data_IF_920048016218
#
_entry.id   IF_920048016218
#
_cell.length_a   1.000
_cell.length_b   1.000
_cell.length_c   1.000
_cell.angle_alpha   90.00
_cell.angle_beta   90.00
_cell.angle_gamma   90.00
#
_symmetry.space_group_name_H-M   'P 1'
#
loop_
_entity.id
_entity.type
_entity.pdbx_description
1 polymer ?
#
# COMPACT_ATOMS: atom_id res chain seq x y z
N UNK A 1 6.01 -2.53 -19.85
CA UNK A 1 6.21 -1.42 -19.25
C UNK A 1 6.26 -1.75 -17.41
N UNK A 2 5.12 -3.09 -17.25
CA UNK A 2 4.89 -3.21 -16.26
C UNK A 2 6.30 -3.92 -15.07
N UNK A 3 7.88 -3.81 -15.93
CA UNK A 3 8.69 -4.64 -14.82
C UNK A 3 10.01 -3.80 -14.92
N UNK A 4 9.93 -2.55 -15.26
CA UNK A 4 10.82 -2.04 -14.21
C UNK A 4 10.57 -0.53 -14.17
N UNK A 5 10.80 0.14 -13.14
CA UNK A 5 10.86 1.90 -12.68
C UNK A 5 10.71 2.63 -13.59
N UNK A 6 11.89 2.58 -14.68
CA UNK A 6 12.40 3.57 -16.28
C UNK A 6 11.35 3.35 -16.61
N UNK A 7 11.07 1.51 -17.32
CA UNK A 7 10.03 1.65 -18.40
C UNK A 7 8.34 2.09 -18.01
N UNK A 8 8.48 2.22 -16.31
CA UNK A 8 7.09 2.29 -16.04
C UNK A 8 6.75 3.96 -16.68
N UNK A 9 7.94 5.07 -16.05
CA UNK A 9 7.90 5.82 -15.85
C UNK A 9 7.74 6.62 -17.97
N UNK A 10 8.55 5.89 -18.28
CA UNK A 10 8.51 6.23 -19.62
C UNK A 10 6.75 5.64 -20.33
N UNK A 11 6.46 4.71 -20.18
CA UNK A 11 5.07 3.93 -20.34
C UNK A 11 4.05 4.87 -19.56
N UNK A 12 3.96 5.62 -18.95
CA UNK A 12 3.11 6.81 -18.45
C UNK A 12 3.00 8.31 -19.55
N UNK A 13 4.53 8.72 -19.42
CA UNK A 13 4.81 9.70 -20.25
C UNK A 13 4.08 9.35 -21.39
N UNK A 14 4.05 8.12 -22.32
CA UNK A 14 3.74 8.27 -23.44
C UNK A 14 2.64 7.37 -24.03
N UNK A 15 1.39 7.41 -22.53
CA UNK A 15 0.26 6.72 -22.42
C UNK A 15 0.40 5.40 -23.34
N UNK A 16 0.82 4.63 -22.43
CA UNK A 16 1.41 3.25 -23.12
C UNK A 16 0.74 2.38 -22.24
N UNK A 17 0.19 1.11 -22.07
CA UNK A 17 -0.84 -0.01 -21.04
C UNK A 17 0.48 -0.46 -20.56
N UNK A 18 0.44 -0.26 -19.49
CA UNK A 18 0.70 -0.74 -18.32
C UNK A 18 0.66 -2.67 -18.25
N UNK A 19 1.34 -3.34 -19.18
CA UNK A 19 1.48 -4.39 -19.69
C UNK A 19 2.25 -5.46 -18.66
N UNK A 20 1.85 -6.13 -17.90
CA UNK A 20 2.67 -7.07 -17.02
C UNK A 20 1.97 -8.47 -17.02
N UNK A 21 3.03 -9.03 -17.53
CA UNK A 21 2.07 -10.89 -18.02
C UNK A 21 2.77 -11.59 -16.79
N UNK A 22 3.43 -11.32 -16.15
CA UNK A 22 3.95 -12.00 -14.81
C UNK A 22 2.91 -12.14 -13.38
N UNK A 23 2.60 -13.40 -13.15
CA UNK A 23 1.90 -14.32 -12.36
C UNK A 23 2.41 -13.59 -11.08
N UNK A 24 1.66 -14.16 -9.68
CA UNK A 24 2.50 -13.44 -8.43
C UNK A 24 3.50 -14.62 -8.17
N UNK A 25 3.52 -15.95 -8.44
CA UNK A 25 4.31 -17.00 -8.18
C UNK A 25 5.47 -16.85 -9.10
N UNK A 26 5.84 -16.10 -10.18
CA UNK A 26 6.65 -15.64 -11.07
C UNK A 26 6.86 -16.35 -12.00
N UNK A 27 5.77 -17.09 -12.27
CA UNK A 27 5.68 -17.28 -13.95
C UNK A 27 4.76 -16.59 -14.92
N UNK A 28 4.46 -16.64 -15.99
CA UNK A 28 4.01 -16.18 -17.65
C UNK A 28 2.74 -16.55 -17.59
N UNK A 29 1.76 -15.83 -17.84
CA UNK A 29 0.01 -15.94 -17.90
C UNK A 29 0.34 -16.04 -19.18
N UNK A 30 -0.99 -16.56 -19.37
CA UNK A 30 -0.98 -17.00 -20.54
C UNK A 30 -1.62 -16.21 -21.83
N UNK A 31 -1.36 -14.75 -22.16
CA UNK A 31 -1.17 -13.72 -22.43
C UNK A 31 0.09 -13.48 -23.29
N UNK A 32 0.72 -14.21 -23.06
CA UNK A 32 2.55 -14.28 -23.82
C UNK A 32 2.09 -15.73 -24.64
N UNK A 33 3.24 -15.43 -25.53
CA UNK A 33 3.41 -16.51 -26.80
C UNK A 33 3.72 -17.89 -26.01
N UNK A 34 3.10 -19.22 -26.76
CA UNK A 34 2.75 -20.04 -26.06
C UNK A 34 3.91 -20.73 -25.70
N UNK A 35 4.28 -20.11 -26.08
CA UNK A 35 6.36 -21.04 -25.78
C UNK A 35 7.13 -20.39 -24.29
N UNK A 36 6.06 -19.76 -24.01
CA UNK A 36 6.27 -18.67 -22.93
C UNK A 36 5.47 -19.06 -21.49
N UNK A 37 4.15 -19.20 -22.12
CA UNK A 37 2.88 -19.39 -20.67
C UNK A 37 3.16 -20.29 -19.96
N UNK A 38 2.94 -20.18 -18.82
CA UNK A 38 3.19 -21.45 -17.26
C UNK A 38 5.05 -21.02 -17.19
N UNK A 39 6.04 -20.66 -17.67
CA UNK A 39 7.44 -20.95 -17.75
C UNK A 39 7.85 -19.98 -16.66
N UNK A 40 8.72 -20.11 -15.38
CA UNK A 40 9.33 -19.01 -14.64
C UNK A 40 10.18 -18.06 -15.24
N UNK A 41 10.19 -16.63 -15.36
CA UNK A 41 10.76 -15.79 -15.75
C UNK A 41 12.43 -16.00 -15.62
N UNK A 42 13.01 -17.02 -15.04
CA UNK A 42 14.02 -17.55 -14.78
C UNK A 42 14.18 -18.61 -15.74
N UNK A 43 13.55 -19.50 -15.84
CA UNK A 43 13.30 -20.94 -17.02
C UNK A 43 13.55 -19.61 -17.95
N UNK A 44 12.54 -19.00 -18.54
CA UNK A 44 12.47 -18.32 -19.63
C UNK A 44 13.61 -18.42 -20.70
N UNK A 45 14.40 -17.30 -19.66
CA UNK A 45 16.20 -17.04 -20.48
C UNK A 45 16.24 -17.38 -21.79
N UNK A 46 16.58 -18.93 -21.35
CA UNK A 46 17.27 -20.07 -21.95
C UNK A 46 16.10 -20.24 -23.69
N UNK A 47 14.91 -20.22 -23.24
CA UNK A 47 13.97 -20.59 -24.02
C UNK A 47 13.84 -19.18 -24.84
N UNK A 48 13.78 -17.74 -24.53
CA UNK A 48 13.75 -16.46 -25.39
C UNK A 48 15.54 -17.11 -26.20
N UNK A 49 16.26 -17.09 -25.63
CA UNK A 49 17.84 -16.97 -26.66
C UNK A 49 17.37 -18.38 -27.92
N UNK A 50 17.38 -19.23 -27.37
CA UNK A 50 16.87 -20.41 -28.03
C UNK A 50 16.11 -20.22 -29.29
N UNK A 51 14.66 -19.30 -28.62
CA UNK A 51 13.81 -18.29 -29.92
C UNK A 51 14.34 -17.93 -30.69
N UNK A 52 14.52 -16.53 -30.46
CA UNK A 52 15.44 -15.64 -30.77
C UNK A 52 16.35 -16.20 -31.96
N UNK A 53 17.57 -17.66 -31.38
CA UNK A 53 18.31 -17.86 -32.13
C UNK A 53 17.95 -18.73 -33.91
N UNK A 54 17.00 -19.10 -33.21
CA UNK A 54 16.11 -20.34 -34.36
C UNK A 54 15.38 -19.54 -35.76
N UNK A 55 15.37 -18.10 -35.26
CA UNK A 55 14.19 -17.09 -36.07
C UNK A 55 15.66 -16.17 -36.76
N UNK A 56 16.59 -16.35 -35.96
CA UNK A 56 17.76 -15.14 -36.58
C UNK A 56 17.15 -13.86 -36.32
N UNK A 57 16.67 -13.79 -35.20
CA UNK A 57 16.82 -12.55 -34.76
C UNK A 57 17.63 -12.31 -33.30
N UNK A 58 18.34 -13.10 -33.08
CA UNK A 58 19.66 -13.27 -32.09
C UNK A 58 21.01 -12.51 -32.82
N UNK A 59 21.15 -11.01 -31.88
CA UNK A 59 22.19 -10.26 -32.34
C UNK A 59 23.43 -10.68 -31.73
N UNK A 60 23.57 -11.06 -29.93
CA UNK A 60 24.31 -11.50 -29.48
C UNK A 60 23.72 -11.77 -28.46
N UNK A 61 24.82 -12.62 -27.32
CA UNK A 61 24.40 -13.03 -26.08
C UNK A 61 25.91 -12.97 -25.69
N UNK A 62 25.67 -12.88 -24.34
CA UNK A 62 26.96 -12.98 -23.28
C UNK A 62 26.29 -13.08 -21.68
N UNK A 63 27.03 -14.28 -21.13
CA UNK A 63 26.69 -13.85 -19.48
C UNK A 63 27.74 -13.22 -19.17
N UNK A 64 27.56 -12.24 -18.15
CA UNK A 64 28.32 -11.53 -17.34
C UNK A 64 27.71 -11.27 -15.73
N UNK A 65 28.79 -10.68 -14.79
CA UNK A 65 27.94 -11.05 -13.21
C UNK A 65 28.32 -9.62 -12.95
N UNK A 66 26.70 -9.67 -12.47
CA UNK A 66 26.40 -8.31 -12.03
C UNK A 66 26.11 -8.45 -10.29
N UNK A 67 25.89 -7.19 -9.96
CA UNK A 67 24.78 -7.25 -8.63
C UNK A 67 23.55 -6.83 -8.50
N UNK A 68 22.77 -7.89 -8.09
CA UNK A 68 21.22 -8.34 -7.91
C UNK A 68 20.56 -8.11 -6.86
N UNK A 69 19.24 -7.63 -6.98
CA UNK A 69 18.62 -7.22 -5.45
C UNK A 69 18.21 -8.68 -5.15
N UNK A 70 18.43 -8.98 -3.57
CA UNK A 70 17.74 -10.43 -3.05
C UNK A 70 17.12 -9.87 -1.95
N UNK A 71 15.38 -10.86 -1.65
CA UNK A 71 14.97 -10.60 -0.44
C UNK A 71 15.84 -10.94 0.68
N UNK A 72 16.05 -10.47 1.70
CA UNK A 72 16.27 -10.32 2.94
C UNK A 72 16.38 -11.82 3.55
N UNK A 73 15.68 -12.17 3.85
CA UNK A 73 15.10 -13.42 4.63
C UNK A 73 15.44 -15.00 3.35
N UNK A 74 14.90 -15.01 2.51
CA UNK A 74 14.38 -16.20 1.57
C UNK A 74 15.80 -16.23 0.68
N UNK A 75 16.66 -14.89 0.67
CA UNK A 75 17.96 -15.23 -0.08
C UNK A 75 17.92 -15.46 -1.79
N UNK A 76 16.24 -15.43 -2.05
CA UNK A 76 15.94 -15.78 -3.52
C UNK A 76 15.79 -13.83 -4.27
N UNK A 77 16.58 -14.39 -5.35
CA UNK A 77 16.68 -12.93 -6.55
C UNK A 77 15.01 -12.38 -6.41
N UNK A 78 14.55 -11.14 -6.35
CA UNK A 78 14.02 -10.15 -6.35
C UNK A 78 12.84 -10.07 -7.87
N UNK A 79 11.47 -10.09 -8.01
CA UNK A 79 11.28 -9.83 -9.70
C UNK A 79 9.98 -8.91 -9.63
N UNK A 80 10.77 -7.49 -10.71
CA UNK A 80 9.69 -6.22 -10.91
C UNK A 80 8.38 -6.89 -11.31
N UNK A 81 7.23 -6.50 -10.56
CA UNK A 81 6.10 -6.14 -11.03
C UNK A 81 5.27 -5.03 -10.94
N UNK A 82 4.50 -4.71 -11.70
CA UNK A 82 3.62 -3.81 -11.71
C UNK A 82 2.06 -4.40 -10.63
N UNK A 83 1.79 -3.92 -10.07
CA UNK A 83 0.34 -4.95 -9.13
C UNK A 83 -0.39 -3.70 -8.92
N UNK A 84 -1.58 -3.82 -8.43
CA UNK A 84 -2.98 -3.00 -8.38
C UNK A 84 -2.38 -3.09 -6.71
N UNK A 85 -2.25 -1.75 -6.30
CA UNK A 85 -2.28 -1.27 -4.25
C UNK A 85 -3.23 -0.65 -4.14
N UNK A 86 -3.21 -0.70 -2.75
CA UNK A 86 -4.73 0.96 -2.36
C UNK A 86 -3.05 1.77 -2.25
N UNK A 87 -3.53 2.80 -2.23
CA UNK A 87 -2.80 4.31 -1.93
C UNK A 87 -3.35 5.25 -0.91
N UNK A 88 -3.28 6.02 0.00
CA UNK A 88 -3.46 7.03 0.25
C UNK A 88 -2.60 8.11 -0.50
N UNK A 89 -3.59 9.06 -0.99
CA UNK A 89 -2.82 10.15 -1.63
C UNK A 89 -2.64 11.75 -0.56
N UNK A 90 -1.77 11.70 -0.69
CA UNK A 90 -0.69 12.60 0.53
C UNK A 90 -0.92 14.54 -0.35
N UNK A 91 -1.22 14.59 -1.39
CA UNK A 91 -1.64 16.05 -2.10
C UNK A 91 -3.19 15.76 -2.58
N UNK A 92 -4.18 14.66 -2.20
CA UNK A 92 -5.29 14.90 -2.75
C UNK A 92 -6.03 15.95 -1.68
N UNK A 93 -6.92 16.61 -2.30
CA UNK A 93 -7.29 17.95 -1.65
C UNK A 93 -8.82 17.51 -1.33
N UNK A 94 -8.89 18.08 0.09
CA UNK A 94 -10.01 18.47 0.92
C UNK A 94 -11.10 19.14 0.62
N UNK A 95 -12.18 19.31 1.30
CA UNK A 95 -13.38 20.08 0.53
C UNK A 95 -13.10 21.93 1.06
N UNK A 96 -12.26 22.02 1.60
CA UNK A 96 -11.56 23.31 2.39
C UNK A 96 -10.09 23.33 1.59
N UNK A 97 -9.67 22.89 0.40
CA UNK A 97 -8.79 22.91 -0.76
C UNK A 97 -7.41 22.44 0.47
N UNK A 98 -7.22 22.36 1.46
CA UNK A 98 -5.98 21.55 2.41
C UNK A 98 -5.75 20.20 1.89
N UNK A 99 -4.61 19.72 2.10
CA UNK A 99 -3.93 18.35 1.72
C UNK A 99 -3.28 17.61 3.01
N UNK A 100 -3.16 16.33 3.04
CA UNK A 100 -2.19 15.47 4.30
C UNK A 100 -0.98 16.10 4.40
N UNK A 101 -0.37 16.31 3.04
CA UNK A 101 1.18 16.86 2.77
C UNK A 101 1.18 18.56 3.50
N UNK A 102 -0.15 19.68 3.13
CA UNK A 102 0.15 21.12 3.60
C UNK A 102 -0.04 20.56 4.98
N UNK A 103 -1.35 19.79 5.39
CA UNK A 103 -1.88 20.22 7.36
C UNK A 103 -0.30 19.56 7.81
N UNK A 104 0.39 18.56 7.75
CA UNK A 104 1.41 18.20 8.06
C UNK A 104 2.69 18.52 8.01
N UNK A 105 2.82 19.93 7.08
CA UNK A 105 3.72 21.17 6.75
C UNK A 105 3.58 22.30 7.36
N UNK A 106 2.37 22.10 7.71
CA UNK A 106 1.73 23.41 9.02
C UNK A 106 2.07 23.12 10.03
N UNK A 107 1.40 21.86 10.64
CA UNK A 107 1.80 21.49 11.92
C UNK A 107 3.68 21.58 12.44
N UNK A 108 4.12 20.83 11.57
CA UNK A 108 5.46 20.74 11.54
C UNK A 108 6.32 22.35 11.95
N UNK A 109 6.04 23.20 10.98
CA UNK A 109 6.11 24.70 11.29
C UNK A 109 5.86 25.54 12.86
N UNK A 110 4.34 25.13 13.12
CA UNK A 110 3.89 25.91 14.18
C UNK A 110 3.48 24.96 15.24
N UNK A 111 2.90 23.98 15.40
CA UNK A 111 2.28 23.04 16.43
C UNK A 111 3.06 22.48 16.82
N UNK A 112 4.43 22.17 16.52
CA UNK A 112 5.15 20.80 16.70
C UNK A 112 6.23 21.66 17.95
N UNK A 113 6.98 21.49 18.39
CA UNK A 113 8.28 21.47 19.53
C UNK A 113 9.44 20.25 19.33
N UNK A 114 10.19 20.74 18.12
CA UNK A 114 11.07 19.42 17.90
C UNK A 114 12.42 19.77 19.33
N UNK A 115 12.86 18.66 19.35
CA UNK A 115 14.07 18.20 20.56
C UNK A 115 15.07 16.97 19.71
N UNK A 116 16.35 17.71 19.30
CA UNK A 116 16.31 18.82 18.91
C UNK A 116 15.57 19.68 18.00
N UNK A 117 16.07 20.88 17.70
CA UNK A 117 15.86 22.01 17.41
C UNK A 117 15.56 21.58 15.99
N UNK A 118 17.01 21.23 15.46
CA UNK A 118 17.03 20.90 13.56
C UNK A 118 16.29 19.72 13.31
N UNK A 119 15.56 19.13 14.00
CA UNK A 119 14.51 17.79 13.87
C UNK A 119 13.65 18.32 12.56
N UNK A 120 13.24 19.37 12.80
CA UNK A 120 12.26 20.49 12.30
C UNK A 120 12.51 20.39 10.93
N UNK A 121 13.61 20.79 10.70
CA UNK A 121 14.05 21.11 8.99
C UNK A 121 13.98 19.13 8.48
N UNK A 122 14.28 18.66 9.33
CA UNK A 122 14.40 17.17 8.76
C UNK A 122 13.13 16.13 8.40
N UNK A 123 12.28 16.67 9.37
CA UNK A 123 10.68 16.54 9.46
C UNK A 123 10.06 16.67 7.99
N UNK A 124 10.63 18.21 7.79
CA UNK A 124 9.73 18.89 6.68
C UNK A 124 10.77 18.69 5.50
N UNK A 125 11.67 18.51 5.51
CA UNK A 125 12.26 17.77 3.96
C UNK A 125 11.75 16.42 3.73
N UNK A 126 11.54 15.72 4.69
CA UNK A 126 10.88 14.68 4.16
C UNK A 126 9.58 14.20 4.35
N UNK A 127 8.95 15.17 4.82
CA UNK A 127 7.51 15.77 4.04
C UNK A 127 7.18 16.16 2.95
N UNK A 128 8.10 16.94 2.44
CA UNK A 128 7.74 18.05 1.17
C UNK A 128 8.44 16.90 0.45
N UNK A 129 9.61 15.78 -0.24
CA UNK A 129 9.82 14.76 -0.92
C UNK A 129 8.88 13.09 -0.73
N UNK A 130 8.15 12.97 0.34
CA UNK A 130 6.95 12.13 0.33
C UNK A 130 6.17 11.88 -0.69
N UNK A 131 6.25 10.73 -1.07
CA UNK A 131 5.00 9.92 -2.08
C UNK A 131 3.69 9.28 -1.64
N UNK A 132 2.66 9.27 -2.24
CA UNK A 132 1.31 8.59 -2.15
C UNK A 132 2.01 7.43 -1.26
N UNK A 133 1.36 7.21 -0.21
CA UNK A 133 1.17 5.81 0.78
C UNK A 133 0.76 4.74 0.39
N UNK A 134 1.53 3.88 -0.18
CA UNK A 134 1.21 2.76 -0.57
C UNK A 134 0.58 2.11 1.13
N UNK A 135 -0.34 1.43 0.80
CA UNK A 135 -1.12 1.57 1.85
C UNK A 135 -1.23 -0.40 2.27
N UNK A 136 -1.32 -0.81 0.72
CA UNK A 136 -1.46 -2.55 0.59
C UNK A 136 -0.64 -3.58 1.01
N UNK A 137 -0.20 -4.48 1.77
CA UNK A 137 0.95 -5.50 1.47
C UNK A 137 -0.13 -6.73 1.45
N UNK A 138 0.72 -7.64 0.53
CA UNK A 138 0.60 -9.13 0.09
C UNK A 138 1.29 -9.87 1.35
N UNK A 139 0.89 -10.24 2.65
CA UNK A 139 1.26 -10.79 3.74
C UNK A 139 0.51 -12.03 4.42
N UNK A 140 0.85 -12.94 4.88
CA UNK A 140 -0.25 -13.25 5.73
C UNK A 140 -0.60 -12.97 7.13
N UNK A 141 0.28 -12.23 7.73
CA UNK A 141 -0.08 -11.78 8.80
C UNK A 141 -0.49 -10.10 8.81
N UNK A 142 -1.33 -9.29 9.32
CA UNK A 142 -2.10 -8.48 9.95
C UNK A 142 -3.25 -8.15 9.59
N UNK A 143 -3.41 -6.43 9.83
CA UNK A 143 -5.19 -6.55 9.40
C UNK A 143 -5.42 -6.70 8.62
N UNK A 144 -6.76 -6.66 7.65
CA UNK A 144 -7.04 -7.08 6.34
C UNK A 144 -7.34 -5.34 5.98
N UNK A 145 -7.38 -5.01 4.77
CA UNK A 145 -8.43 -3.61 3.94
C UNK A 145 -9.96 -4.56 3.69
N UNK A 146 -10.86 -3.55 4.69
CA UNK A 146 -12.36 -4.11 4.29
C UNK A 146 -12.55 -3.98 3.21
N UNK A 147 -12.36 -4.36 2.26
CA UNK A 147 -12.56 -4.07 0.73
C UNK A 147 -13.33 -5.21 -0.12
N UNK A 148 -14.37 -5.17 -0.76
CA UNK A 148 -14.86 -5.86 -1.57
C UNK A 148 -14.96 -5.41 -3.07
N UNK A 149 -14.65 -6.86 -3.62
CA UNK A 149 -14.67 -6.46 -5.09
C UNK A 149 -15.75 -7.35 -5.62
N UNK A 150 -16.87 -6.48 -6.48
CA UNK A 150 -18.16 -6.91 -7.24
C UNK A 150 -17.52 -7.31 -8.76
N UNK A 151 -18.91 -7.78 -9.24
CA UNK A 151 -18.49 -8.81 -10.43
C UNK A 151 -18.40 -7.59 -11.53
N UNK A 152 -18.71 -6.36 -11.15
CA UNK A 152 -18.27 -5.57 -12.65
C UNK A 152 -16.83 -5.26 -12.52
N UNK A 153 -15.91 -5.59 -11.57
CA UNK A 153 -14.45 -5.33 -10.89
C UNK A 153 -14.59 -3.49 -10.21
N UNK A 154 -15.57 -3.02 -9.55
CA UNK A 154 -15.43 -2.19 -9.06
C UNK A 154 -15.04 -2.50 -7.75
N UNK A 155 -14.52 -1.80 -6.96
CA UNK A 155 -13.87 -1.80 -5.27
C UNK A 155 -15.14 -1.06 -4.66
N UNK A 156 -15.80 -2.07 -3.64
CA UNK A 156 -16.77 -1.61 -2.50
C UNK A 156 -16.27 -1.33 -1.43
N UNK A 157 -16.04 -0.38 -0.98
CA UNK A 157 -15.18 0.44 0.19
C UNK A 157 -15.94 1.59 0.44
N UNK A 158 -16.64 1.55 1.38
CA UNK A 158 -17.08 2.91 2.06
C UNK A 158 -16.93 2.85 2.92
N UNK A 159 -16.94 4.49 4.02
CA UNK A 159 -17.31 4.34 5.30
C UNK A 159 -17.81 3.49 6.42
N UNK A 160 -19.13 3.30 5.57
CA UNK A 160 -20.33 2.54 5.77
C UNK A 160 -20.29 1.05 6.26
N UNK A 161 -19.53 0.43 4.77
CA UNK A 161 -19.29 -0.89 4.53
C UNK A 161 -18.00 -1.12 5.65
N UNK A 162 -17.13 -0.22 5.95
CA UNK A 162 -15.70 -0.17 6.66
C UNK A 162 -16.26 -0.39 8.54
N UNK A 163 -17.13 0.26 8.51
CA UNK A 163 -18.40 0.45 10.44
C UNK A 163 -18.60 -0.73 10.38
N UNK A 164 -19.30 -1.55 9.00
CA UNK A 164 -20.56 -2.47 9.45
C UNK A 164 -18.87 -3.81 9.58
N UNK A 165 -18.10 -3.72 9.02
CA UNK A 165 -16.73 -4.61 9.33
C UNK A 165 -16.19 -5.04 10.44
N UNK A 166 -16.55 -3.40 11.08
CA UNK A 166 -15.48 -3.14 12.27
C UNK A 166 -16.57 -3.66 13.40
N UNK A 167 -17.76 -3.37 13.18
CA UNK A 167 -18.55 -3.66 14.21
C UNK A 167 -18.39 -5.67 14.26
N UNK A 168 -18.17 -6.26 13.49
CA UNK A 168 -17.87 -7.37 13.60
C UNK A 168 -16.64 -7.81 14.01
N UNK A 169 -15.55 -7.66 14.00
CA UNK A 169 -14.29 -7.46 14.68
C UNK A 169 -14.53 -7.08 15.61
N UNK A 170 -14.91 -6.09 16.01
CA UNK A 170 -15.53 -6.08 17.94
C UNK A 170 -15.79 -7.05 18.76
N UNK A 171 -16.48 -7.91 17.92
CA UNK A 171 -17.34 -9.28 18.33
C UNK A 171 -16.31 -10.23 18.30
N UNK A 172 -15.78 -10.53 17.11
CA UNK A 172 -14.87 -11.91 16.56
C UNK A 172 -13.64 -11.63 16.39
N UNK A 173 -12.91 -10.52 16.53
CA UNK A 173 -11.24 -9.81 15.80
C UNK A 173 -11.41 -10.19 14.24
N UNK A 174 -10.21 -9.48 14.38
CA UNK A 174 -10.06 -9.56 13.01
C UNK A 174 -9.68 -10.97 11.79
N UNK A 175 -9.88 -12.07 12.14
CA UNK A 175 -9.98 -13.42 11.96
C UNK A 175 -11.10 -13.67 11.37
N UNK A 176 -12.37 -13.09 12.00
CA UNK A 176 -13.60 -12.87 10.98
C UNK A 176 -13.51 -12.49 9.44
N UNK A 177 -12.43 -11.70 8.70
CA UNK A 177 -12.60 -11.79 7.64
C UNK A 177 -11.96 -12.68 6.78
N UNK A 178 -11.38 -13.99 7.24
CA UNK A 178 -10.71 -15.13 6.37
C UNK A 178 -11.80 -15.98 6.94
N UNK A 179 -12.71 -15.93 7.89
CA UNK A 179 -13.33 -16.78 8.60
C UNK A 179 -14.89 -16.82 8.39
N UNK A 180 -15.51 -15.41 8.09
CA UNK A 180 -16.69 -14.98 7.55
C UNK A 180 -17.27 -15.01 6.11
N UNK A 181 -18.26 -15.07 5.29
CA UNK A 181 -18.80 -14.37 4.01
C UNK A 181 -19.24 -13.21 4.27
N UNK A 182 -19.07 -12.60 3.01
CA UNK A 182 -19.53 -11.26 2.78
C UNK A 182 -21.04 -10.82 3.85
N UNK A 183 -21.83 -11.60 3.64
CA UNK A 183 -23.62 -10.97 4.00
C UNK A 183 -23.22 -11.68 5.73
N UNK A 184 -22.18 -12.18 6.23
CA UNK A 184 -22.26 -11.75 7.60
C UNK A 184 -21.05 -10.40 8.05
N UNK A 185 -20.38 -10.49 7.37
CA UNK A 185 -19.23 -8.98 7.18
C UNK A 185 -20.00 -8.11 7.18
N UNK A 186 -20.45 -7.86 6.52
CA UNK A 186 -22.00 -6.57 5.70
C UNK A 186 -23.17 -6.85 6.53
N UNK A 187 -23.33 -7.51 8.35
CA UNK A 187 -25.25 -7.72 8.23
C UNK A 187 -25.62 -5.85 9.03
N UNK A 188 -24.44 -5.47 9.54
CA UNK A 188 -25.14 -4.08 9.41
C UNK A 188 -24.68 -2.96 8.68
N UNK A 189 -24.87 -2.90 7.16
CA UNK A 189 -24.61 -2.38 6.02
C UNK A 189 -25.95 -2.06 5.87
N UNK A 190 -26.85 -0.85 5.82
CA UNK A 190 -27.77 -0.85 5.19
C UNK A 190 -28.27 -1.32 4.15
N UNK A 191 -27.00 -1.46 2.79
CA UNK A 191 -26.73 -2.00 1.49
C UNK A 191 -27.99 -0.76 0.84
N UNK A 192 -27.92 0.64 0.50
CA UNK A 192 -28.77 1.29 -0.15
C UNK A 192 -29.05 1.04 -1.82
N UNK A 193 -27.87 0.17 -2.57
CA UNK A 193 -27.81 -0.32 -3.87
C UNK A 193 -28.23 -1.46 -4.30
N UNK A 194 -28.67 -2.06 -3.45
CA UNK A 194 -29.33 -3.73 -2.87
C UNK A 194 -28.25 -4.07 -3.56
N UNK A 195 -27.24 -4.53 -3.60
CA UNK A 195 -25.75 -5.01 -3.93
C UNK A 195 -26.10 -6.39 -3.73
N UNK A 196 -26.20 -7.59 -4.46
CA UNK A 196 -26.18 -9.04 -3.66
C UNK A 196 -24.59 -8.73 -3.11
N UNK A 197 -24.69 -9.34 -1.53
CA UNK A 197 -23.92 -9.68 -0.55
C UNK A 197 -22.98 -11.10 -1.38
N UNK A 198 -23.73 -12.55 -1.47
CA UNK A 198 -23.38 -13.51 -1.63
C UNK A 198 -22.33 -13.23 -3.25
N UNK A 199 -22.62 -12.15 -4.23
CA UNK A 199 -21.54 -12.32 -5.47
C UNK A 199 -20.04 -11.25 -5.08
N UNK A 200 -20.25 -10.64 -3.60
CA UNK A 200 -18.98 -9.87 -3.62
C UNK A 200 -18.19 -11.06 -3.31
N UNK A 201 -16.84 -10.70 -3.39
CA UNK A 201 -15.66 -11.24 -3.33
C UNK A 201 -14.49 -10.69 -2.34
N UNK A 202 -14.15 -11.07 -1.46
CA UNK A 202 -13.22 -10.31 -0.66
C UNK A 202 -11.83 -10.62 -0.85
N UNK A 203 -11.52 -9.11 -0.66
CA UNK A 203 -10.09 -8.78 -0.95
C UNK A 203 -8.84 -9.21 0.47
N UNK A 204 -7.77 -9.68 -0.17
CA UNK A 204 -6.62 -10.55 1.06
C UNK A 204 -5.79 -9.73 0.82
N UNK A 205 -5.49 -7.93 0.75
CA UNK A 205 -4.69 -7.58 1.30
C UNK A 205 -4.62 -7.09 2.38
N UNK A 206 -3.50 -6.63 3.36
CA UNK A 206 -3.26 -6.38 4.58
C UNK A 206 -3.06 -5.03 4.97
N UNK A 207 -3.12 -4.09 5.88
CA UNK A 207 -2.70 -2.66 5.74
C UNK A 207 -0.84 -2.70 5.82
N UNK A 208 -0.57 -1.83 5.67
CA UNK A 208 0.85 -1.62 6.10
C UNK A 208 1.33 -1.18 7.50
N UNK A 209 1.80 -2.08 8.41
CA UNK A 209 1.88 -2.02 9.62
C UNK A 209 2.26 -0.77 10.50
N UNK A 210 2.72 0.45 9.40
CA UNK A 210 2.56 1.66 9.97
C UNK A 210 1.20 2.39 10.04
N UNK A 211 0.39 2.04 9.54
CA UNK A 211 -1.32 2.03 9.79
C UNK A 211 -1.94 1.86 11.11
N UNK A 212 -1.14 0.59 11.44
CA UNK A 212 -1.64 0.48 12.83
C UNK A 212 -1.19 0.63 13.80
N UNK A 213 0.28 0.68 13.76
CA UNK A 213 0.94 1.53 14.84
C UNK A 213 0.75 3.39 14.89
N UNK A 214 0.29 3.58 13.44
CA UNK A 214 0.00 5.45 13.24
C UNK A 214 -1.29 5.45 13.26
N UNK A 215 -2.52 4.86 13.92
CA UNK A 215 -3.62 5.17 14.56
C UNK A 215 -3.06 4.98 16.14
N UNK A 216 -2.23 4.54 16.42
CA UNK A 216 -2.30 4.74 18.43
C UNK A 216 -2.54 5.81 19.33
N UNK A 217 -2.37 6.68 18.38
CA UNK A 217 -3.38 8.08 19.14
C UNK A 217 -4.54 8.00 18.93
N UNK A 218 -5.33 7.45 18.23
CA UNK A 218 -7.10 7.08 18.30
C UNK A 218 -7.06 5.96 19.63
N UNK A 219 -6.25 4.63 19.11
CA UNK A 219 -6.40 3.21 19.61
C UNK A 219 -6.35 3.63 21.34
N UNK A 220 -5.47 4.34 21.64
CA UNK A 220 -4.58 4.16 23.14
C UNK A 220 -5.05 5.11 23.82
N UNK A 221 -4.39 6.43 23.36
CA UNK A 221 -4.70 7.66 23.51
C UNK A 221 -5.96 8.08 23.82
N UNK A 222 -6.59 8.22 22.80
CA UNK A 222 -8.12 8.62 22.68
C UNK A 222 -8.82 8.15 23.37
N UNK A 223 -9.13 6.13 23.09
CA UNK A 223 -10.01 5.57 23.80
C UNK A 223 -10.05 5.32 24.71
N UNK A 224 -8.87 5.33 25.49
CA UNK A 224 -8.49 4.88 26.98
C UNK A 224 -8.54 6.38 28.05
N UNK A 225 -8.68 7.60 27.38
CA UNK A 225 -8.80 8.87 28.03
C UNK A 225 -7.32 9.03 28.81
N UNK A 226 -6.20 8.68 28.18
CA UNK A 226 -4.73 9.08 28.46
C UNK A 226 -4.20 10.34 28.11
N UNK A 227 -5.37 11.77 26.95
CA UNK A 227 -4.72 12.74 26.69
C UNK A 227 -4.30 12.69 25.54
N UNK A 228 -4.90 13.82 24.97
CA UNK A 228 -4.32 14.18 23.01
C UNK A 228 -4.87 15.48 23.10
N UNK A 229 -3.76 16.35 22.28
CA UNK A 229 -2.56 15.29 21.86
C UNK A 229 -1.23 14.90 23.01
N UNK A 230 -0.84 13.83 22.55
CA UNK A 230 0.15 13.55 23.34
C UNK A 230 1.29 14.75 23.50
N UNK A 231 2.12 14.66 24.67
CA UNK A 231 2.88 15.73 25.41
C UNK A 231 4.12 15.72 24.50
N UNK A 232 4.76 14.49 24.52
CA UNK A 232 5.94 13.94 24.22
C UNK A 232 6.00 12.71 23.30
N UNK A 233 6.30 12.57 21.97
CA UNK A 233 7.00 11.18 21.11
C UNK A 233 8.15 11.07 21.14
N UNK A 234 8.57 10.41 21.67
CA UNK A 234 10.39 9.85 22.07
C UNK A 234 10.82 8.84 21.37
N UNK A 235 11.35 9.46 20.41
CA UNK A 235 12.22 7.87 18.99
C UNK A 235 13.12 8.58 18.94
N UNK A 236 14.25 7.39 17.95
CA UNK A 236 15.24 7.38 17.33
C UNK A 236 14.72 8.75 15.95
N UNK A 237 16.35 8.89 15.43
CA UNK A 237 15.98 9.97 14.43
C UNK A 237 15.54 9.14 13.37
N UNK A 238 15.21 8.31 12.97
CA UNK A 238 14.85 7.28 11.82
C UNK A 238 13.23 7.50 11.81
N UNK A 239 12.68 7.70 13.08
CA UNK A 239 11.49 7.57 12.71
C UNK A 239 10.55 9.10 12.27
N UNK A 240 11.44 10.22 11.72
CA UNK A 240 11.05 11.02 10.99
C UNK A 240 10.21 10.32 9.46
N UNK A 241 10.72 9.20 9.12
CA UNK A 241 10.30 8.56 7.83
C UNK A 241 9.53 7.81 8.05
N UNK A 242 9.44 6.99 9.81
CA UNK A 242 8.17 6.23 10.74
C UNK A 242 7.58 7.40 10.73
N UNK A 243 7.27 6.30 12.42
CA UNK A 243 6.03 6.71 13.09
C UNK A 243 5.68 7.83 13.69
N UNK A 244 6.91 8.90 13.59
CA UNK A 244 5.94 10.30 13.60
C UNK A 244 5.75 10.94 12.25
N UNK A 245 5.46 10.73 11.13
CA UNK A 245 4.64 10.70 9.95
C UNK A 245 3.76 10.04 9.73
N UNK A 246 4.19 8.96 9.97
CA UNK A 246 2.55 7.76 9.92
C UNK A 246 1.85 7.90 11.09
N UNK A 247 1.99 8.25 11.98
CA UNK A 247 1.02 8.87 12.94
C UNK A 247 0.61 9.98 12.96
N UNK A 248 1.25 11.04 12.19
CA UNK A 248 0.86 12.34 12.07
C UNK A 248 0.08 12.47 10.97
N UNK A 249 -0.04 11.96 10.19
CA UNK A 249 -1.17 12.01 8.77
C UNK A 249 -2.21 11.45 9.22
N UNK A 250 -2.64 10.29 9.36
CA UNK A 250 -3.74 10.32 9.56
C UNK A 250 -4.72 11.01 11.03
N UNK A 251 -3.66 11.35 12.00
CA UNK A 251 -4.50 12.14 12.75
C UNK A 251 -4.78 13.61 12.33
N UNK A 252 -4.27 14.32 11.09
CA UNK A 252 -4.41 15.44 10.37
C UNK A 252 -5.10 15.33 9.94
N UNK A 253 -5.32 14.07 9.19
CA UNK A 253 -6.63 14.19 8.26
C UNK A 253 -8.48 13.56 8.86
N UNK A 254 -8.17 13.21 10.19
CA UNK A 254 -9.14 12.97 11.00
C UNK A 254 -9.65 14.04 11.93
N UNK A 255 -8.57 14.58 12.62
CA UNK A 255 -9.02 15.65 13.47
C UNK A 255 -8.61 16.98 13.35
N UNK A 256 -7.70 17.02 12.23
CA UNK A 256 -7.17 18.73 12.02
C UNK A 256 -6.09 18.70 13.05
N UNK A 257 -5.70 18.02 13.68
CA UNK A 257 -4.57 18.40 14.87
C UNK A 257 -3.21 17.19 14.80
N UNK A 258 -2.41 17.56 15.14
CA UNK A 258 -1.62 16.52 15.36
C UNK A 258 -1.60 15.65 16.48
N UNK A 259 -0.96 14.75 16.47
CA UNK A 259 -0.97 13.69 17.58
C UNK A 259 -0.19 13.92 19.21
N UNK A 260 0.61 15.18 18.61
CA UNK A 260 1.65 15.08 19.46
C UNK A 260 1.93 17.07 19.65
N UNK A 261 2.88 17.33 20.49
CA UNK A 261 2.95 18.35 20.65
C UNK A 261 4.49 18.78 20.33
N UNK A 262 5.39 17.45 21.10
CA UNK A 262 6.63 17.47 21.06
C UNK A 262 7.68 15.86 20.47
#
# INVERSE_FOLDING_TARGET
PGHGTDDYIVGLANNLDIYCPVLADGTYDETVPEFLAGLSVWDANDVVVEHLKSSDYLCHVSMYTHSYPHDGRSKTPVIYRSTEQWFVGVDTEFNDGTSMRSLALQATEKDITFHPVWAQNRMRGMLESRPDWCLSRQRSWGLPIPSFLKPDGEFLLTPDTVRAVATVFAEHGSDAWFSQPPEVLLANWDNPDGTDLSSLEKMYDIFDVWFESGTSWHTVMQQRDLGYPTDLYLEGSDQHRGWFQLSMLPALAVTGESPFKS
#
